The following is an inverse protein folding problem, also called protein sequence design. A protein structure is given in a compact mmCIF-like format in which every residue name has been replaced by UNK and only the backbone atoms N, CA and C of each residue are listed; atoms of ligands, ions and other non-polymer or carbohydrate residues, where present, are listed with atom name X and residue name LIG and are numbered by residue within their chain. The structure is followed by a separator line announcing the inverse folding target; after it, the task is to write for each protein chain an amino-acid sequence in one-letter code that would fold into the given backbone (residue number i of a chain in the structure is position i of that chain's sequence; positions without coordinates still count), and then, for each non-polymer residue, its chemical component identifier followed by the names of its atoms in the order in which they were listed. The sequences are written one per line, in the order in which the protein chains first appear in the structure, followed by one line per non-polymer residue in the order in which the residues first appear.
data_IF_182478793233
#
_entry.id   IF_182478793233
#
_cell.length_a   1.000
_cell.length_b   1.000
_cell.length_c   1.000
_cell.angle_alpha   90.00
_cell.angle_beta   90.00
_cell.angle_gamma   90.00
#
_symmetry.space_group_name_H-M   'P 1'
#
loop_
_entity.id
_entity.type
_entity.pdbx_description
1 polymer ?
#
# COMPACT_ATOMS: atom_id res chain seq x y z
N UNK A 1 -3.83 13.12 22.21
CA UNK A 1 -3.54 11.83 21.59
C UNK A 1 -5.15 11.69 20.53
N UNK A 2 -4.47 11.29 18.95
CA UNK A 2 -5.53 11.70 17.80
C UNK A 2 -6.48 10.09 18.37
N UNK A 3 -7.88 10.54 18.49
CA UNK A 3 -8.95 9.75 18.22
C UNK A 3 -9.01 9.00 17.17
N UNK A 4 -9.18 7.53 17.37
CA UNK A 4 -9.91 6.35 16.10
C UNK A 4 -10.67 6.90 15.44
N UNK A 5 -11.82 7.70 15.99
CA UNK A 5 -13.01 7.92 14.89
C UNK A 5 -12.45 8.90 14.47
N UNK A 6 -11.45 9.47 14.25
CA UNK A 6 -11.20 10.55 12.88
C UNK A 6 -10.80 10.03 12.26
N UNK A 7 -9.90 8.87 12.29
CA UNK A 7 -9.51 8.15 11.02
C UNK A 7 -9.98 7.21 10.38
N UNK A 8 -11.14 6.86 10.99
CA UNK A 8 -12.52 5.87 10.41
C UNK A 8 -12.70 6.36 8.85
N UNK A 9 -12.64 7.48 8.55
CA UNK A 9 -12.65 7.95 6.83
C UNK A 9 -12.00 7.26 6.23
N UNK A 10 -10.43 6.96 6.78
CA UNK A 10 -9.64 6.54 5.72
C UNK A 10 -9.16 4.65 6.12
N UNK A 11 -10.06 4.42 6.59
CA UNK A 11 -10.43 2.96 6.58
C UNK A 11 -10.32 2.05 4.87
N UNK A 12 -11.18 2.55 4.44
CA UNK A 12 -11.55 1.98 3.02
C UNK A 12 -10.55 2.47 1.81
N UNK A 13 -10.21 3.17 2.44
CA UNK A 13 -8.68 3.49 1.42
C UNK A 13 -7.89 2.93 1.09
N UNK A 14 -7.29 1.92 -0.04
CA UNK A 14 -6.16 1.10 -0.43
C UNK A 14 -4.84 1.66 -0.09
N UNK A 15 -4.07 0.74 0.36
CA UNK A 15 -2.79 1.45 0.50
C UNK A 15 -2.35 1.48 -0.88
N UNK A 16 -1.11 2.44 -0.93
CA UNK A 16 -0.81 2.54 -2.50
C UNK A 16 1.12 2.73 -2.21
N UNK A 17 1.59 2.99 -2.55
CA UNK A 17 3.04 2.88 -3.11
C UNK A 17 3.27 4.47 -3.14
N UNK A 18 4.73 4.62 -2.12
CA UNK A 18 4.89 5.89 -1.87
C UNK A 18 6.56 5.86 -2.65
N UNK A 19 6.61 5.83 -3.73
CA UNK A 19 8.02 5.92 -4.44
C UNK A 19 9.21 6.73 -3.80
N UNK A 20 9.13 7.91 -3.51
CA UNK A 20 10.17 9.12 -3.18
C UNK A 20 10.18 8.91 -1.64
N UNK A 21 9.73 8.15 -0.98
CA UNK A 21 10.76 7.46 0.12
C UNK A 21 11.34 5.84 0.16
N UNK A 22 10.81 5.28 -0.83
CA UNK A 22 11.22 4.23 -1.32
C UNK A 22 10.47 2.96 -1.69
N UNK A 23 10.38 1.44 -1.11
CA UNK A 23 9.98 0.51 -1.98
C UNK A 23 9.48 0.04 -1.14
N UNK A 24 9.49 0.45 0.17
CA UNK A 24 8.70 -0.06 1.75
C UNK A 24 7.73 0.89 2.05
N UNK A 25 7.76 2.10 1.67
CA UNK A 25 7.07 3.06 1.90
C UNK A 25 5.44 3.04 1.17
N UNK A 26 4.48 3.17 1.91
CA UNK A 26 3.29 3.04 1.43
C UNK A 26 2.11 4.46 2.60
N UNK A 27 1.23 4.58 1.27
CA UNK A 27 0.29 5.93 1.49
C UNK A 27 -1.15 5.18 1.17
N UNK A 28 -1.81 5.86 2.44
CA UNK A 28 -3.11 6.00 1.92
C UNK A 28 -3.59 7.12 2.29
N UNK A 29 -4.94 7.83 1.37
CA UNK A 29 -5.13 9.11 2.09
C UNK A 29 -6.64 8.99 1.29
N UNK A 30 -7.73 9.76 1.90
CA UNK A 30 -8.96 10.09 1.32
C UNK A 30 -8.87 12.03 1.71
N UNK A 31 -9.74 12.10 0.50
CA UNK A 31 -10.42 13.95 0.65
C UNK A 31 -12.00 13.54 1.04
N UNK A 32 -12.80 14.85 1.59
CA UNK A 32 -13.76 15.37 1.38
C UNK A 32 -14.03 17.11 1.56
N UNK A 33 -14.83 17.74 1.85
CA UNK A 33 -15.18 18.65 1.63
C UNK A 33 -14.60 19.77 2.50
N UNK A 34 -14.41 18.53 3.55
CA UNK A 34 -13.95 19.00 5.26
C UNK A 34 -11.97 18.97 4.90
N UNK A 35 -11.38 18.75 4.37
CA UNK A 35 -10.47 18.55 4.35
C UNK A 35 -10.19 17.68 3.54
N UNK A 36 -8.50 16.86 4.11
CA UNK A 36 -7.72 15.53 3.67
C UNK A 36 -7.72 14.92 4.91
N UNK A 37 -7.23 13.60 4.69
CA UNK A 37 -6.34 12.75 5.97
C UNK A 37 -5.25 12.43 5.04
N UNK A 38 -4.10 11.82 5.55
CA UNK A 38 -3.15 11.40 4.96
C UNK A 38 -2.17 10.57 5.54
N UNK A 39 -2.12 9.28 5.45
CA UNK A 39 -0.96 8.36 6.46
C UNK A 39 -0.22 7.46 5.72
N UNK A 40 1.31 7.57 6.29
CA UNK A 40 2.50 6.75 5.54
C UNK A 40 2.70 5.69 6.63
N UNK A 41 3.11 4.34 6.20
CA UNK A 41 4.19 3.48 6.73
C UNK A 41 4.84 2.76 6.34
N UNK A 42 6.04 2.55 6.83
CA UNK A 42 7.34 1.45 6.72
C UNK A 42 6.82 0.52 6.74
N UNK A 43 6.04 0.11 7.54
CA UNK A 43 5.64 -1.18 7.92
C UNK A 43 6.24 -1.38 9.16
N UNK A 44 7.11 -0.58 10.32
CA UNK A 44 7.21 -0.67 11.00
C UNK A 44 6.79 0.76 12.13
N UNK A 45 6.24 1.63 11.58
CA UNK A 45 5.75 2.61 11.99
C UNK A 45 4.73 3.59 11.22
N UNK A 46 3.43 4.31 12.21
CA UNK A 46 2.45 5.20 11.16
C UNK A 46 3.28 6.29 11.65
N UNK A 47 2.73 7.13 10.09
CA UNK A 47 2.72 8.86 10.12
C UNK A 47 1.49 9.36 9.94
N UNK A 48 0.95 9.88 10.05
CA UNK A 48 -0.65 10.89 9.51
C UNK A 48 -0.56 12.34 9.91
N UNK A 49 -1.23 12.91 9.08
CA UNK A 49 -1.56 14.27 9.03
C UNK A 49 -3.56 14.12 8.16
N UNK A 50 -3.69 15.26 9.58
CA UNK A 50 -4.96 15.91 9.42
C UNK A 50 -5.34 17.37 8.76
N UNK A 51 -5.59 17.60 7.26
CA UNK A 51 -5.83 19.00 7.29
C UNK A 51 -7.21 19.51 7.35
N UNK A 52 -7.91 20.70 7.59
CA UNK A 52 -9.34 21.08 7.41
C UNK A 52 -9.21 22.15 6.24
N UNK A 53 -10.61 22.18 5.69
CA UNK A 53 -10.87 22.95 4.15
C UNK A 53 -10.25 24.10 4.83
N UNK A 54 -10.67 24.80 5.86
CA UNK A 54 -9.78 26.13 5.81
C UNK A 54 -8.49 26.37 6.19
N UNK A 55 -7.56 25.63 6.40
CA UNK A 55 -6.06 25.52 6.30
C UNK A 55 -6.00 25.35 4.58
N UNK A 56 -6.38 24.41 3.87
CA UNK A 56 -6.36 24.37 2.63
C UNK A 56 -6.42 25.28 1.84
N UNK A 57 -7.60 25.98 1.81
CA UNK A 57 -7.79 27.12 1.04
C UNK A 57 -7.05 28.64 1.69
N UNK A 58 -6.48 28.50 2.86
CA UNK A 58 -5.22 29.65 3.32
C UNK A 58 -4.16 29.31 2.58
N UNK A 59 -3.96 28.12 2.65
CA UNK A 59 -2.45 27.47 1.76
C UNK A 59 -2.51 28.13 0.36
N UNK A 60 -3.51 27.71 -0.18
CA UNK A 60 -3.82 27.64 -1.43
C UNK A 60 -4.10 29.38 -2.52
N UNK A 61 -4.26 29.97 -1.50
CA UNK A 61 -4.51 31.86 -1.63
C UNK A 61 -2.88 32.43 -1.10
N UNK A 62 -2.21 31.55 -0.40
CA UNK A 62 -0.52 32.03 -0.61
C UNK A 62 0.17 31.74 -1.80
N UNK A 63 0.05 30.61 -2.63
CA UNK A 63 0.59 29.97 -3.81
C UNK A 63 -0.39 29.79 -4.57
N UNK A 64 -1.03 30.53 -5.09
CA UNK A 64 -2.06 30.68 -6.59
C UNK A 64 -3.25 31.77 -6.01
N UNK A 65 -3.10 32.99 -5.36
CA UNK A 65 -4.61 33.75 -5.48
C UNK A 65 -5.77 33.56 -6.04
N UNK A 66 -5.24 33.64 -7.56
CA UNK A 66 -6.01 33.20 -8.34
C UNK A 66 -7.01 31.90 -8.62
N UNK A 67 -6.78 31.01 -8.07
CA UNK A 67 -7.02 29.46 -7.51
C UNK A 67 -8.56 29.68 -7.29
N UNK A 68 -9.38 29.94 -8.18
CA UNK A 68 -10.66 29.60 -7.79
C UNK A 68 -11.04 27.88 -7.84
N UNK A 69 -10.66 27.05 -6.89
CA UNK A 69 -10.79 25.55 -6.89
C UNK A 69 -11.72 25.39 -5.10
N UNK A 70 -12.35 24.51 -5.11
CA UNK A 70 -12.64 23.91 -3.64
C UNK A 70 -11.76 23.26 -2.72
N UNK A 71 -12.20 23.51 -1.09
CA UNK A 71 -10.38 22.42 -0.84
C UNK A 71 -10.77 21.02 -0.89
N UNK A 72 -11.69 20.50 -1.40
CA UNK A 72 -11.38 18.60 -2.25
C UNK A 72 -10.73 19.02 -3.01
N UNK A 73 -10.86 19.68 -4.62
CA UNK A 73 -10.13 20.14 -5.50
C UNK A 73 -8.53 20.09 -5.39
N UNK A 74 -8.55 21.12 -4.37
CA UNK A 74 -7.03 21.41 -4.34
C UNK A 74 -6.68 20.25 -3.39
N UNK A 75 -7.10 19.39 -2.24
CA UNK A 75 -6.58 18.36 -1.30
C UNK A 75 -6.36 16.81 -2.53
N UNK A 76 -7.57 16.87 -3.35
CA UNK A 76 -7.32 15.72 -4.43
C UNK A 76 -5.82 15.84 -5.49
N UNK A 77 -5.67 17.83 -5.85
CA UNK A 77 -4.55 17.69 -6.53
C UNK A 77 -3.42 17.45 -5.69
N UNK A 78 -3.26 17.83 -4.21
CA UNK A 78 -1.76 17.97 -3.84
C UNK A 78 -1.75 15.99 -3.13
N UNK A 79 -2.54 15.48 -3.08
CA UNK A 79 -2.64 14.11 -2.41
C UNK A 79 -2.06 13.27 -3.70
N UNK A 80 -2.44 13.73 -4.95
CA UNK A 80 -2.18 12.64 -6.29
C UNK A 80 -0.74 12.98 -6.52
N UNK A 81 0.23 14.24 -5.93
CA UNK A 81 1.33 14.55 -6.54
C UNK A 81 1.77 13.07 -5.65
N UNK A 82 1.49 13.28 -4.32
CA UNK A 82 2.63 12.47 -3.48
C UNK A 82 2.91 10.94 -4.10
N UNK A 83 2.17 10.46 -4.55
CA UNK A 83 2.59 8.95 -5.50
C UNK A 83 3.80 9.32 -6.73
N UNK A 84 4.03 10.55 -6.76
CA UNK A 84 5.01 10.97 -8.16
C UNK A 84 6.51 10.61 -7.23
N UNK A 85 7.59 10.05 -7.93
CA UNK A 85 8.98 10.19 -7.10
C UNK A 85 9.52 11.36 -7.26
N UNK A 86 9.00 12.93 -8.09
CA UNK A 86 9.89 13.85 -6.88
C UNK A 86 9.43 15.08 -5.83
N UNK A 87 8.76 13.82 -4.71
CA UNK A 87 8.53 14.72 -3.87
C UNK A 87 9.73 14.04 -2.44
N UNK A 88 10.06 15.28 -2.57
CA UNK A 88 11.30 15.43 -0.95
C UNK A 88 10.89 15.33 0.41
N UNK A 89 11.13 14.32 0.88
CA UNK A 89 11.02 13.79 2.05
C UNK A 89 11.77 14.49 3.06
N UNK A 90 12.05 14.66 4.37
CA UNK A 90 12.73 15.51 5.51
C UNK A 90 12.52 14.77 6.76
N UNK A 91 13.61 14.04 7.48
CA UNK A 91 12.79 13.56 8.93
C UNK A 91 13.27 14.59 9.84
N UNK A 92 12.78 14.70 10.73
CA UNK A 92 12.83 15.64 11.65
C UNK A 92 12.55 14.81 13.02
N UNK A 93 13.09 15.49 14.27
CA UNK A 93 13.10 14.57 15.72
C UNK A 93 12.92 12.96 16.17
N UNK A 94 14.02 12.46 15.83
CA UNK A 94 14.33 11.49 15.46
C UNK A 94 13.19 10.45 15.05
N UNK A 95 12.95 10.91 13.83
CA UNK A 95 11.62 10.29 12.94
C UNK A 95 10.21 9.98 13.35
N UNK A 96 10.20 11.04 14.70
CA UNK A 96 8.66 11.30 15.68
C UNK A 96 7.53 11.97 14.37
N UNK A 97 8.51 12.59 13.39
CA UNK A 97 7.85 13.80 12.13
C UNK A 97 8.52 13.96 11.10
N UNK A 98 7.88 13.34 9.78
CA UNK A 98 7.96 13.69 8.73
C UNK A 98 7.08 14.62 7.87
N UNK A 99 8.44 15.56 7.09
CA UNK A 99 7.64 16.62 6.09
C UNK A 99 8.11 16.00 4.89
N UNK A 100 7.08 15.88 3.99
CA UNK A 100 7.21 15.56 2.52
C UNK A 100 6.27 16.68 1.50
N UNK A 101 7.27 17.46 1.27
CA UNK A 101 7.70 18.41 0.40
C UNK A 101 7.19 18.13 -0.78
N UNK A 102 5.95 19.06 -1.62
CA UNK A 102 5.90 18.34 -3.11
C UNK A 102 6.32 19.75 -3.96
N UNK A 103 6.33 20.06 -5.01
CA UNK A 103 6.89 21.03 -6.10
C UNK A 103 6.48 20.78 -7.05
N UNK A 104 5.09 21.28 -7.87
CA UNK A 104 4.60 20.57 -8.83
C UNK A 104 3.89 22.32 -9.78
N UNK A 105 3.70 21.94 -11.03
CA UNK A 105 3.32 23.29 -12.20
C UNK A 105 2.12 22.75 -12.40
N UNK A 106 1.17 23.79 -12.48
CA UNK A 106 -0.67 23.61 -12.52
C UNK A 106 -1.12 24.63 -13.54
N UNK A 107 -1.28 24.27 -14.44
CA UNK A 107 -1.55 25.33 -15.86
C UNK A 107 -0.74 26.82 -15.78
N UNK A 108 0.84 26.21 -16.22
CA UNK A 108 1.91 27.73 -15.86
C UNK A 108 2.26 28.02 -14.87
N UNK A 109 1.36 27.78 -13.36
CA UNK A 109 1.90 27.96 -12.12
C UNK A 109 2.61 27.35 -11.22
N UNK A 110 3.44 27.59 -10.57
CA UNK A 110 4.25 26.95 -10.15
C UNK A 110 3.50 26.95 -8.63
N UNK A 111 3.30 25.63 -7.69
CA UNK A 111 2.79 25.52 -6.58
C UNK A 111 3.76 24.67 -5.75
N UNK A 112 3.70 25.07 -4.52
CA UNK A 112 4.43 24.05 -3.57
C UNK A 112 3.61 23.70 -2.22
N UNK A 113 3.62 22.42 -1.78
CA UNK A 113 2.55 21.80 -0.67
C UNK A 113 3.16 21.08 0.22
N UNK A 114 3.19 20.98 1.77
CA UNK A 114 3.94 20.30 2.32
C UNK A 114 2.57 19.69 3.10
N UNK A 115 3.40 18.61 3.62
CA UNK A 115 2.51 17.73 4.40
C UNK A 115 3.50 17.09 5.65
N UNK A 116 2.95 17.59 6.79
CA UNK A 116 3.80 17.54 8.27
C UNK A 116 2.76 16.73 8.59
N UNK A 117 3.40 15.38 8.60
CA UNK A 117 3.42 13.71 9.45
C UNK A 117 3.46 13.73 10.59
N UNK A 118 2.74 13.11 11.62
CA UNK A 118 3.07 13.16 12.61
C UNK A 118 3.55 11.53 12.99
N UNK A 119 4.03 10.86 13.64
CA UNK A 119 3.98 9.81 14.59
C UNK A 119 2.46 9.23 14.69
N UNK A 120 1.61 8.41 14.37
CA UNK A 120 0.44 7.77 15.24
C UNK A 120 1.05 6.98 16.22
N UNK A 121 -0.33 6.91 17.24
CA UNK A 121 -0.07 5.84 18.32
C UNK A 121 -0.30 4.39 18.03
N UNK A 122 0.20 3.38 17.97
CA UNK A 122 0.76 1.97 18.07
C UNK A 122 -0.65 1.26 17.91
N UNK A 123 -1.86 1.97 18.67
CA UNK A 123 -3.07 1.35 18.74
C UNK A 123 -3.74 1.61 17.13
N UNK A 124 -3.41 2.73 16.79
CA UNK A 124 -3.63 3.48 15.27
C UNK A 124 -3.26 2.28 14.26
N UNK A 125 -1.70 2.12 14.88
CA UNK A 125 -1.10 1.30 13.50
C UNK A 125 -1.20 0.14 13.70
N UNK A 126 -2.01 -0.36 14.89
CA UNK A 126 -2.47 -1.74 14.68
C UNK A 126 -3.38 -1.96 14.36
N UNK A 127 -4.68 -1.51 14.45
CA UNK A 127 -6.15 -1.20 13.54
C UNK A 127 -6.35 -0.79 12.40
N UNK A 128 -4.41 0.15 11.63
CA UNK A 128 -4.87 0.04 10.37
C UNK A 128 -3.92 -0.54 9.11
N UNK A 129 -3.11 -1.08 10.37
CA UNK A 129 -2.12 -1.99 9.35
C UNK A 129 -2.09 -3.42 9.64
N UNK A 130 -1.84 -3.77 11.40
CA UNK A 130 -1.60 -5.01 11.61
C UNK A 130 -2.62 -6.03 11.85
N UNK A 131 -3.69 -5.08 12.19
CA UNK A 131 -5.38 -6.51 12.34
C UNK A 131 -5.55 -7.19 10.93
N UNK A 132 -5.94 -5.52 10.04
CA UNK A 132 -6.16 -6.07 8.50
C UNK A 132 -5.05 -7.12 7.51
N UNK A 133 -3.68 -6.96 7.82
CA UNK A 133 -2.42 -7.91 7.04
C UNK A 133 -2.81 -8.93 7.94
N UNK A 134 -2.94 -9.26 9.40
CA UNK A 134 -3.19 -10.35 9.62
C UNK A 134 -4.37 -11.37 9.18
N UNK A 135 -5.37 -10.39 9.12
CA UNK A 135 -6.77 -10.89 8.84
C UNK A 135 -6.48 -12.04 7.52
N UNK A 136 -5.88 -10.92 6.54
CA UNK A 136 -5.51 -11.22 4.84
C UNK A 136 -4.62 -12.54 4.76
N UNK A 137 -3.72 -12.57 5.26
CA UNK A 137 -2.74 -13.58 5.75
C UNK A 137 -3.24 -14.99 6.23
N UNK A 138 -4.40 -14.73 7.22
CA UNK A 138 -5.14 -16.35 7.49
C UNK A 138 -6.06 -16.56 6.20
N UNK A 139 -6.61 -15.32 5.62
CA UNK A 139 -7.71 -15.64 4.17
C UNK A 139 -6.85 -16.49 3.33
N UNK A 140 -5.86 -15.99 2.93
CA UNK A 140 -5.03 -16.23 2.34
C UNK A 140 -4.92 -17.73 2.67
N UNK A 141 -4.17 -18.26 3.63
CA UNK A 141 -3.95 -19.49 4.30
C UNK A 141 -5.04 -20.32 4.15
N UNK A 142 -6.12 -19.73 4.35
CA UNK A 142 -7.33 -20.74 3.97
C UNK A 142 -7.85 -21.31 2.35
N UNK A 143 -7.69 -20.36 1.96
CA UNK A 143 -8.25 -20.55 0.62
C UNK A 143 -6.78 -21.08 -0.09
N UNK A 144 -5.68 -21.32 0.16
CA UNK A 144 -4.43 -22.09 -0.31
C UNK A 144 -4.38 -23.68 0.11
N UNK A 145 -4.97 -23.64 1.50
CA UNK A 145 -5.66 -25.29 1.83
C UNK A 145 -6.97 -25.63 0.94
N UNK A 146 -7.78 -24.73 1.18
CA UNK A 146 -8.79 -25.24 0.21
C UNK A 146 -8.46 -25.63 -0.98
N UNK A 147 -7.76 -24.56 -1.86
CA UNK A 147 -7.24 -24.96 -3.25
C UNK A 147 -6.75 -26.39 -3.68
N UNK A 148 -5.92 -26.41 -2.55
CA UNK A 148 -4.74 -27.80 -2.68
C UNK A 148 -5.88 -28.94 -2.43
N UNK A 149 -6.55 -28.64 -1.74
CA UNK A 149 -8.00 -30.03 -1.56
C UNK A 149 -8.62 -30.08 -2.54
N UNK A 150 -8.87 -29.16 -3.26
CA UNK A 150 -9.52 -29.32 -4.55
C UNK A 150 -8.67 -30.15 -5.37
N UNK A 151 -7.42 -29.22 -5.99
CA UNK A 151 -6.36 -30.08 -6.82
C UNK A 151 -6.52 -31.54 -6.17
N UNK A 152 -6.25 -31.88 -5.18
CA UNK A 152 -5.86 -33.31 -4.86
C UNK A 152 -7.60 -34.08 -5.23
N UNK A 153 -8.27 -33.54 -4.95
CA UNK A 153 -9.98 -34.59 -5.09
C UNK A 153 -10.20 -34.40 -6.98
N UNK A 154 -10.16 -33.41 -7.57
CA UNK A 154 -9.51 -33.44 -9.18
C UNK A 154 -8.65 -34.82 -9.31
N UNK A 155 -7.78 -34.61 -8.91
CA UNK A 155 -6.18 -35.54 -8.83
C UNK A 155 -6.78 -37.24 -8.94
N UNK A 156 -7.50 -37.30 -7.97
CA UNK A 156 -7.86 -38.22 -8.03
C UNK A 156 -9.70 -39.16 -8.39
N UNK A 157 -9.88 -37.57 -9.01
CA UNK A 157 -10.86 -38.27 -9.95
C UNK A 157 -10.46 -38.46 -11.32
N UNK A 158 -9.67 -38.01 -11.84
CA UNK A 158 -8.47 -38.47 -13.11
C UNK A 158 -7.94 -39.61 -12.85
N UNK A 159 -7.40 -40.14 -11.72
CA UNK A 159 -6.58 -41.63 -11.34
C UNK A 159 -7.91 -42.32 -11.71
N UNK A 160 -8.94 -42.04 -11.37
CA UNK A 160 -10.32 -43.27 -11.32
C UNK A 160 -10.71 -43.11 -12.68
N UNK A 161 -10.66 -42.22 -13.39
CA UNK A 161 -11.35 -41.84 -15.29
C UNK A 161 -10.24 -42.95 -15.83
N UNK A 162 -9.39 -42.73 -15.70
CA UNK A 162 -7.96 -43.00 -16.61
C UNK A 162 -7.44 -44.63 -15.55
N UNK A 163 -7.85 -45.33 -17.07
CA UNK A 163 -8.03 -46.66 -16.30
C UNK A 163 -6.63 -47.01 -16.56
N UNK A 164 -5.95 -48.19 -15.45
CA UNK A 164 -4.63 -48.52 -15.27
C UNK A 164 -3.65 -48.06 -16.54
N UNK A 165 -3.07 -47.20 -16.56
CA UNK A 165 -1.56 -47.34 -17.70
C UNK A 165 -0.70 -48.19 -17.38
N UNK A 166 -1.31 -49.20 -16.98
CA UNK A 166 -0.25 -50.81 -17.08
C UNK A 166 0.37 -51.15 -18.49
N UNK A 167 1.18 -51.10 -19.14
CA UNK A 167 2.46 -51.54 -19.78
C UNK A 167 2.67 -51.57 -21.21
N UNK A 168 3.44 -51.55 -21.71
CA UNK A 168 4.45 -52.23 -21.66
C UNK A 168 5.77 -51.36 -21.86
N UNK A 169 6.86 -52.12 -20.65
CA UNK A 169 8.12 -52.69 -21.58
C UNK A 169 9.04 -51.13 -21.77
N UNK A 170 9.00 -50.58 -21.11
CA UNK A 170 10.76 -49.50 -21.23
C UNK A 170 11.87 -50.43 -21.00
N UNK A 171 12.80 -51.20 -21.37
CA UNK A 171 13.65 -51.62 -21.42
C UNK A 171 14.94 -50.77 -20.88
N UNK A 172 15.59 -51.22 -19.56
CA UNK A 172 16.07 -50.14 -18.91
C UNK A 172 17.36 -50.88 -19.71
N UNK A 173 18.38 -50.07 -20.58
CA UNK A 173 19.53 -50.81 -21.18
C UNK A 173 20.53 -50.64 -19.69
N UNK A 174 21.38 -51.90 -19.88
CA UNK A 174 21.97 -52.27 -18.98
C UNK A 174 23.25 -51.44 -19.15
N UNK A 175 23.98 -51.21 -17.86
CA UNK A 175 25.05 -50.31 -17.76
C UNK A 175 26.58 -51.22 -18.48
N UNK A 176 27.62 -50.91 -18.94
CA UNK A 176 28.35 -51.65 -19.94
C UNK A 176 29.14 -51.64 -18.29
N UNK A 177 29.98 -53.27 -18.45
CA UNK A 177 30.72 -53.40 -17.72
C UNK A 177 32.24 -52.34 -18.32
N UNK A 178 32.66 -51.93 -16.91
CA UNK A 178 33.96 -51.19 -17.13
C UNK A 178 35.03 -52.47 -16.57
N UNK A 179 35.94 -52.71 -18.10
CA UNK A 179 36.65 -53.54 -17.60
C UNK A 179 38.28 -52.29 -16.61
N UNK A 180 38.81 -53.20 -15.59
CA UNK A 180 39.76 -52.50 -14.86
C UNK A 180 40.71 -53.11 -15.93
N UNK A 181 41.81 -52.28 -15.95
CA UNK A 181 42.93 -52.24 -16.18
C UNK A 181 44.07 -51.11 -15.41
#
# INVERSE_FOLDING_TARGET
MASLKIWRAIEESPWGALPSMGPQWMIKSCTNNQGYLAMVTDGCGLWGEKRNAKYILEQAEVWSPCLESGSKEISDLALAELTKPSVKAVWTDNRESVTLSISSELHGFSYRWEFELKRLSDELFNHHWVTPMLVQVQQLASRVNQLTTEVEHKRRQLDELLPDNKSPASKAPKPPRIKTT
#
